data_IF_324242099144
#
_entry.id   IF_324242099144
#
_cell.length_a   1.000
_cell.length_b   1.000
_cell.length_c   1.000
_cell.angle_alpha   90.00
_cell.angle_beta   90.00
_cell.angle_gamma   90.00
#
_symmetry.space_group_name_H-M   'P 1'
#
loop_
_entity.id
_entity.type
_entity.pdbx_description
1 polymer ?
#
# COMPACT_ATOMS: atom_id res chain seq x y z
N UNK A 1 -8.96 -4.86 16.45
CA UNK A 1 -7.76 -5.77 16.02
C UNK A 1 -7.09 -6.19 15.01
N UNK A 2 -7.59 -6.18 13.89
CA UNK A 2 -6.71 -6.50 12.72
C UNK A 2 -5.66 -5.74 11.97
N UNK A 3 -5.59 -4.59 12.30
CA UNK A 3 -4.50 -3.58 11.77
C UNK A 3 -2.78 -3.91 12.28
N UNK A 4 -2.77 -3.99 13.32
CA UNK A 4 -1.55 -4.43 14.47
C UNK A 4 -0.82 -5.87 13.60
N UNK A 5 -1.68 -6.85 12.83
CA UNK A 5 -0.87 -8.10 12.61
C UNK A 5 -0.77 -7.90 11.20
N UNK A 6 -1.59 -6.97 10.36
CA UNK A 6 -1.25 -6.49 9.23
C UNK A 6 0.09 -5.58 8.91
N UNK A 7 -0.19 -4.76 9.85
CA UNK A 7 1.16 -3.77 9.98
C UNK A 7 2.36 -4.54 10.64
N UNK A 8 2.22 -5.59 11.54
CA UNK A 8 3.63 -6.35 12.03
C UNK A 8 4.39 -6.90 10.82
N UNK A 9 3.40 -7.90 10.11
CA UNK A 9 4.30 -8.55 9.09
C UNK A 9 5.02 -7.16 7.98
N UNK A 10 4.33 -6.62 7.41
CA UNK A 10 4.79 -5.24 6.95
C UNK A 10 6.23 -5.09 7.72
N UNK A 11 5.82 -4.70 8.55
CA UNK A 11 7.25 -4.17 9.75
C UNK A 11 8.30 -5.04 9.11
N UNK A 12 7.86 -6.06 9.58
CA UNK A 12 9.34 -7.76 9.65
C UNK A 12 9.81 -7.55 8.49
N UNK A 13 9.04 -7.38 7.52
CA UNK A 13 9.48 -7.79 6.52
C UNK A 13 10.56 -6.47 6.16
N UNK A 14 9.83 -5.20 6.35
CA UNK A 14 10.65 -4.30 5.94
C UNK A 14 12.22 -3.63 6.91
N UNK A 15 12.20 -4.81 7.82
CA UNK A 15 13.10 -5.05 8.45
C UNK A 15 14.31 -5.73 7.73
N UNK A 16 13.64 -6.89 7.62
CA UNK A 16 14.29 -7.92 6.87
C UNK A 16 14.87 -7.69 5.44
N UNK A 17 14.32 -6.30 4.85
CA UNK A 17 14.78 -5.60 3.57
C UNK A 17 16.27 -4.45 3.86
N UNK A 18 16.20 -4.20 5.33
CA UNK A 18 17.07 -3.30 6.15
C UNK A 18 18.53 -4.07 5.88
N UNK A 19 18.96 -5.10 5.49
CA UNK A 19 19.90 -6.04 5.49
C UNK A 19 20.06 -6.15 4.39
N UNK A 20 21.59 -6.38 3.94
CA UNK A 20 22.14 -6.43 2.05
C UNK A 20 22.13 -7.88 1.87
N UNK A 21 22.06 -8.64 2.69
CA UNK A 21 22.16 -9.97 2.58
C UNK A 21 21.00 -10.76 3.65
N UNK A 22 20.83 -12.45 2.77
CA UNK A 22 20.05 -13.30 3.76
C UNK A 22 20.64 -13.54 5.21
N UNK A 23 21.89 -13.69 4.78
CA UNK A 23 22.28 -14.26 5.69
C UNK A 23 22.88 -13.29 7.15
N UNK A 24 23.08 -11.53 6.70
CA UNK A 24 23.19 -11.30 7.71
C UNK A 24 21.19 -10.46 7.95
N UNK A 25 20.24 -10.59 7.35
CA UNK A 25 18.75 -9.94 8.27
C UNK A 25 18.89 -11.83 8.84
N UNK A 26 19.13 -12.93 8.81
CA UNK A 26 19.13 -13.88 9.82
C UNK A 26 19.60 -13.43 11.19
N UNK A 27 20.26 -12.83 11.35
CA UNK A 27 21.36 -12.90 12.63
C UNK A 27 20.41 -11.42 13.30
N UNK A 28 19.75 -10.88 13.01
CA UNK A 28 18.91 -9.33 13.82
C UNK A 28 17.60 -9.90 13.66
N UNK A 29 16.61 -10.92 14.49
CA UNK A 29 15.50 -10.84 14.79
C UNK A 29 14.72 -9.73 14.47
N UNK A 30 13.37 -9.71 14.00
CA UNK A 30 12.77 -8.08 14.50
C UNK A 30 12.29 -8.10 16.51
N UNK A 31 12.04 -7.08 16.69
CA UNK A 31 12.08 -6.89 18.21
C UNK A 31 10.86 -7.63 18.81
N UNK A 32 10.75 -8.73 19.58
CA UNK A 32 9.66 -9.27 20.31
C UNK A 32 9.88 -10.82 19.54
N UNK A 33 10.38 -11.17 18.42
CA UNK A 33 9.84 -12.14 17.48
C UNK A 33 11.72 -13.05 18.29
N UNK A 34 10.80 -14.19 18.50
CA UNK A 34 12.40 -15.40 18.76
C UNK A 34 13.00 -16.00 17.99
N UNK A 35 13.98 -16.45 17.99
CA UNK A 35 15.43 -16.50 16.56
C UNK A 35 14.64 -17.36 15.74
N UNK A 36 14.30 -18.59 16.58
CA UNK A 36 13.56 -19.96 15.40
C UNK A 36 12.81 -18.90 14.69
N UNK A 37 11.46 -18.45 15.50
CA UNK A 37 10.59 -18.15 14.43
C UNK A 37 10.91 -16.96 13.26
N UNK A 38 11.81 -16.22 13.69
CA UNK A 38 12.45 -15.57 12.92
C UNK A 38 13.10 -16.05 11.74
N UNK A 39 14.09 -16.78 11.79
CA UNK A 39 15.08 -18.10 10.93
C UNK A 39 14.03 -18.89 9.78
N UNK A 40 12.57 -19.08 10.76
CA UNK A 40 11.50 -19.90 9.87
C UNK A 40 11.06 -18.47 8.85
N UNK A 41 10.78 -17.53 9.19
CA UNK A 41 10.29 -16.59 8.31
C UNK A 41 11.17 -16.42 7.19
N UNK A 42 12.16 -15.89 7.22
CA UNK A 42 13.73 -15.51 6.36
C UNK A 42 13.28 -16.74 5.36
N UNK A 43 13.24 -18.02 5.79
CA UNK A 43 13.61 -19.02 5.31
C UNK A 43 12.19 -19.58 4.21
N UNK A 44 10.95 -19.46 4.98
CA UNK A 44 9.97 -20.21 4.34
C UNK A 44 9.08 -19.10 3.68
N UNK A 45 9.10 -17.66 3.87
CA UNK A 45 8.24 -16.29 3.44
C UNK A 45 9.19 -15.73 2.46
N UNK A 46 10.37 -14.95 3.11
CA UNK A 46 10.97 -13.71 3.07
C UNK A 46 11.91 -14.39 1.73
N UNK A 47 12.62 -15.46 1.51
CA UNK A 47 13.52 -15.69 0.33
C UNK A 47 12.87 -16.91 -0.53
N UNK A 48 11.22 -16.81 -0.28
CA UNK A 48 10.82 -18.00 -1.14
C UNK A 48 10.78 -17.11 -2.49
N UNK A 49 10.75 -17.66 -3.47
CA UNK A 49 11.26 -16.90 -5.04
C UNK A 49 9.30 -16.60 -5.42
N UNK A 50 8.40 -17.16 -5.26
CA UNK A 50 7.12 -16.60 -5.95
C UNK A 50 6.68 -15.63 -4.71
N UNK A 51 7.64 -15.26 -3.34
CA UNK A 51 7.03 -14.06 -2.66
C UNK A 51 7.64 -13.11 -2.89
N UNK A 52 9.04 -13.49 -3.46
CA UNK A 52 10.11 -12.08 -3.85
C UNK A 52 9.56 -11.92 -5.35
N UNK A 53 9.04 -12.65 -6.41
CA UNK A 53 8.75 -12.35 -7.59
C UNK A 53 7.21 -11.32 -7.29
N UNK A 54 6.84 -11.94 -6.33
CA UNK A 54 5.09 -11.27 -6.20
C UNK A 54 5.22 -9.63 -5.84
N UNK A 55 6.21 -9.44 -4.37
CA UNK A 55 6.53 -8.24 -3.99
C UNK A 55 7.15 -7.21 -4.99
N UNK A 56 8.04 -7.68 -5.82
CA UNK A 56 8.62 -7.04 -7.08
C UNK A 56 7.59 -6.48 -8.08
N UNK A 57 6.59 -7.62 -8.25
CA UNK A 57 5.56 -7.27 -9.55
C UNK A 57 4.85 -6.12 -8.64
N UNK A 58 4.31 -6.35 -7.60
CA UNK A 58 3.47 -5.67 -7.01
C UNK A 58 3.91 -3.75 -6.57
N UNK A 59 5.61 -4.04 -6.02
CA UNK A 59 6.10 -2.73 -6.26
C UNK A 59 5.97 -2.04 -7.26
N UNK A 60 6.63 -2.78 -8.62
CA UNK A 60 6.61 -2.01 -9.76
C UNK A 60 5.44 -1.31 -10.42
N UNK A 61 4.09 -2.34 -10.07
CA UNK A 61 2.95 -2.03 -10.45
C UNK A 61 2.46 -0.61 -9.59
N UNK A 62 2.77 -0.64 -8.68
CA UNK A 62 2.41 0.28 -7.29
C UNK A 62 2.95 1.55 -7.91
N UNK A 63 4.24 1.70 -9.02
CA UNK A 63 5.21 2.62 -9.12
C UNK A 63 4.34 2.56 -10.26
N UNK A 64 3.44 2.13 -10.97
CA UNK A 64 3.27 2.54 -12.12
C UNK A 64 1.50 3.03 -12.16
N UNK A 65 0.94 3.70 -10.85
CA UNK A 65 -0.15 4.37 -10.51
C UNK A 65 0.01 5.84 -10.75
N UNK A 66 -0.24 6.67 -11.39
CA UNK A 66 -0.42 8.07 -11.87
C UNK A 66 -0.42 8.55 -10.11
N UNK A 67 -1.46 8.14 -9.70
CA UNK A 67 -1.97 8.38 -8.45
C UNK A 67 -3.37 8.08 -7.61
N UNK A 68 -2.89 8.31 -6.13
CA UNK A 68 -3.94 7.49 -5.36
C UNK A 68 -4.77 8.15 -4.75
N UNK A 69 -6.16 7.81 -4.62
CA UNK A 69 -6.77 8.21 -4.21
C UNK A 69 -6.64 8.49 -2.31
N UNK A 70 -7.21 9.51 -1.64
CA UNK A 70 -6.96 10.00 -0.23
C UNK A 70 -8.01 8.82 1.13
N UNK A 71 -9.17 8.67 0.16
CA UNK A 71 -10.20 7.74 1.31
C UNK A 71 -10.38 6.79 1.87
N UNK A 72 -8.87 5.99 1.93
CA UNK A 72 -8.60 5.15 2.83
C UNK A 72 -9.60 4.11 2.18
N UNK A 73 -10.15 2.84 3.43
CA UNK A 73 -10.57 1.79 3.05
C UNK A 73 -12.42 1.77 2.98
N UNK A 74 -12.67 2.90 2.68
CA UNK A 74 -14.32 3.08 2.30
C UNK A 74 -14.31 2.83 1.11
N UNK A 75 -15.32 1.89 0.63
CA UNK A 75 -15.60 1.28 -1.01
C UNK A 75 -15.98 2.73 -1.82
N UNK A 76 -15.92 2.62 -3.04
CA UNK A 76 -16.32 3.85 -3.93
C UNK A 76 -18.18 4.04 -3.73
N UNK A 77 -18.39 2.97 -3.70
CA UNK A 77 -20.08 2.22 -3.98
C UNK A 77 -20.60 3.44 -2.60
N UNK A 78 -19.99 3.06 -1.91
CA UNK A 78 -20.64 3.91 -0.22
C UNK A 78 -20.90 5.67 -0.35
N UNK A 79 -20.09 6.01 -1.55
CA UNK A 79 -20.20 7.31 -1.90
C UNK A 79 -20.95 7.72 -3.02
N UNK A 80 -21.39 6.59 -3.98
CA UNK A 80 -22.45 6.85 -4.93
C UNK A 80 -23.94 7.15 -3.84
N UNK A 81 -23.79 5.45 -3.14
CA UNK A 81 -24.79 5.03 -2.80
C UNK A 81 -25.26 6.58 -1.35
N UNK A 82 -24.83 6.29 0.15
CA UNK A 82 -24.97 7.05 1.03
C UNK A 82 -24.32 8.51 0.78
N UNK A 83 -23.44 8.75 0.17
CA UNK A 83 -23.41 10.24 0.32
C UNK A 83 -24.20 10.98 -1.21
N UNK A 84 -24.75 10.10 -1.93
CA UNK A 84 -25.29 10.55 -3.49
C UNK A 84 -24.54 11.26 -3.81
N UNK A 85 -23.20 11.33 -4.46
CA UNK A 85 -22.19 11.59 -5.00
C UNK A 85 -22.83 11.24 -6.32
N UNK A 86 -23.09 12.58 -7.31
CA UNK A 86 -23.58 12.66 -8.85
C UNK A 86 -22.60 12.13 -9.59
N UNK A 87 -22.25 10.93 -10.29
CA UNK A 87 -21.64 10.03 -11.37
C UNK A 87 -20.07 10.43 -10.79
N UNK A 88 -19.65 9.71 -12.22
CA UNK A 88 -18.12 9.31 -11.72
C UNK A 88 -17.18 10.24 -11.16
N UNK A 89 -17.38 11.74 -12.64
CA UNK A 89 -16.35 12.83 -11.89
C UNK A 89 -16.69 13.24 -10.77
N UNK A 90 -17.53 13.74 -10.09
CA UNK A 90 -17.81 14.02 -8.89
C UNK A 90 -17.13 13.06 -7.70
N UNK A 91 -17.45 11.68 -8.56
CA UNK A 91 -16.74 10.60 -7.22
C UNK A 91 -15.56 10.89 -7.08
N UNK A 92 -14.68 11.07 -8.60
CA UNK A 92 -13.39 11.53 -8.54
C UNK A 92 -13.09 12.19 -7.88
N UNK A 93 -13.49 13.48 -8.13
CA UNK A 93 -12.81 14.51 -7.06
C UNK A 93 -13.03 14.65 -5.70
N UNK A 94 -13.92 13.39 -5.74
CA UNK A 94 -14.14 13.36 -3.91
C UNK A 94 -13.19 12.73 -3.19
N UNK A 95 -12.87 11.74 -4.01
CA UNK A 95 -11.75 10.66 -4.02
C UNK A 95 -10.29 11.08 -4.02
N UNK A 96 -10.06 11.91 -4.86
CA UNK A 96 -8.72 12.22 -5.11
C UNK A 96 -8.14 14.12 -4.55
N UNK A 97 -9.13 14.68 -3.94
CA UNK A 97 -9.15 15.70 -3.38
C UNK A 97 -9.11 15.99 -2.12
N UNK A 98 -8.32 16.21 -1.28
CA UNK A 98 -8.27 17.00 0.01
C UNK A 98 -8.75 18.21 0.51
N UNK A 99 -9.57 18.48 1.26
CA UNK A 99 -10.00 20.17 1.74
C UNK A 99 -8.92 20.35 2.21
N UNK A 100 -7.95 20.01 3.17
CA UNK A 100 -6.80 20.61 3.36
C UNK A 100 -5.85 20.70 2.18
N UNK A 101 -5.44 19.96 1.82
CA UNK A 101 -4.04 19.35 0.90
C UNK A 101 -4.34 19.56 -0.48
N UNK A 102 -5.45 19.89 -1.18
CA UNK A 102 -5.42 20.18 -2.64
C UNK A 102 -5.68 18.36 -2.93
N UNK A 103 -5.69 18.60 -4.15
CA UNK A 103 -5.54 17.56 -5.38
C UNK A 103 -4.34 16.58 -4.74
N UNK A 104 -4.70 15.00 -5.04
CA UNK A 104 -3.45 13.95 -4.62
C UNK A 104 -1.96 14.29 -5.36
N UNK A 105 -2.34 15.04 -6.57
CA UNK A 105 -1.11 15.70 -7.48
C UNK A 105 -1.52 16.09 -9.00
N UNK A 106 -1.44 16.91 -9.56
CA UNK A 106 -1.43 17.83 -11.15
C UNK A 106 -1.70 16.57 -11.84
N UNK A 107 -1.42 15.63 -11.70
CA UNK A 107 -1.92 14.63 -12.69
C UNK A 107 -3.69 14.49 -12.66
N UNK A 108 -3.76 14.48 -11.62
CA UNK A 108 -5.42 13.79 -10.96
C UNK A 108 -6.21 15.31 -10.70
N UNK A 109 -5.51 16.20 -10.63
CA UNK A 109 -6.51 17.95 -10.99
C UNK A 109 -6.55 18.10 -12.75
N UNK A 110 -5.33 17.84 -13.37
CA UNK A 110 -5.86 17.85 -15.36
C UNK A 110 -6.65 17.24 -15.75
N UNK A 111 -5.96 15.60 -15.18
CA UNK A 111 -7.61 14.70 -15.30
C UNK A 111 -9.22 14.97 -15.04
N UNK A 112 -8.73 15.49 -13.56
CA UNK A 112 -10.50 16.14 -13.88
C UNK A 112 -11.22 17.42 -14.54
N UNK A 113 -10.32 17.97 -14.59
CA UNK A 113 -10.60 19.19 -15.65
C UNK A 113 -10.78 18.98 -17.05
N UNK A 114 -9.90 18.08 -17.62
CA UNK A 114 -10.38 17.85 -19.05
C UNK A 114 -11.40 16.65 -18.71
N UNK A 115 -12.22 15.99 -17.74
CA UNK A 115 -13.25 15.81 -17.87
C UNK A 115 -14.48 16.20 -17.81
N UNK A 116 -14.83 18.15 -17.86
CA UNK A 116 -15.20 18.22 -18.23
C UNK A 116 -15.32 19.27 -19.34
N UNK A 117 -14.96 19.24 -20.26
CA UNK A 117 -14.55 19.70 -21.89
C UNK A 117 -15.04 18.75 -22.79
#
# INVERSE_FOLDING_TARGET
>A
MGGRYRDMRHWMYDHYLDYPSFEEALKHPYPGICLNDWDWFCHNIYNFTSFQTQSTKNKSNRAKLPYVHCRGSRPFVNYLEDDMVDGEIELFRVTHFNKTNGWVNEVAHSKHCMSYL
#
